data_IF_471527202224
#
_entry.id   IF_471527202224
#
_cell.length_a   1.000
_cell.length_b   1.000
_cell.length_c   1.000
_cell.angle_alpha   90.00
_cell.angle_beta   90.00
_cell.angle_gamma   90.00
#
_symmetry.space_group_name_H-M   'P 1'
#
loop_
_entity.id
_entity.type
_entity.pdbx_description
1 polymer ?
#
# COMPACT_ATOMS: atom_id res chain seq x y z
N UNK A 1 3.01 -16.93 3.32
CA UNK A 1 2.26 -17.20 1.97
C UNK A 1 3.01 -15.93 0.79
N UNK A 2 3.58 -16.37 -0.01
CA UNK A 2 4.04 -15.94 -1.01
C UNK A 2 2.80 -15.39 -2.02
N UNK A 3 2.49 -13.76 -2.20
CA UNK A 3 1.66 -13.43 -3.11
C UNK A 3 2.46 -13.74 -4.09
N UNK A 4 1.31 -13.80 -5.05
CA UNK A 4 2.05 -13.99 -6.63
C UNK A 4 1.62 -12.31 -6.84
N UNK A 5 2.76 -11.29 -7.27
CA UNK A 5 2.16 -9.93 -8.14
C UNK A 5 1.74 -9.68 -9.24
N UNK A 6 0.39 -9.48 -9.48
CA UNK A 6 -0.09 -9.02 -10.63
C UNK A 6 0.27 -8.30 -11.36
N UNK A 7 -0.08 -7.55 -12.42
CA UNK A 7 -0.06 -6.52 -13.35
C UNK A 7 -0.47 -5.22 -12.49
N UNK A 8 -2.00 -5.33 -11.65
CA UNK A 8 -2.39 -4.63 -11.10
C UNK A 8 -1.80 -4.09 -9.96
N UNK A 9 -1.30 -5.02 -9.37
CA UNK A 9 -0.50 -4.57 -7.98
C UNK A 9 1.07 -3.93 -8.68
N UNK A 10 1.68 -4.13 -9.60
CA UNK A 10 2.64 -3.59 -9.93
C UNK A 10 2.00 -2.11 -10.67
N UNK A 11 1.35 -2.04 -10.96
CA UNK A 11 0.42 -0.68 -11.38
C UNK A 11 0.06 0.11 -9.86
N UNK A 12 -0.79 -0.37 -8.98
CA UNK A 12 -0.94 0.07 -7.43
C UNK A 12 0.33 0.35 -6.64
N UNK A 13 0.87 -0.29 -6.91
CA UNK A 13 2.38 0.00 -5.92
C UNK A 13 3.33 1.26 -6.46
N UNK A 14 3.31 1.35 -7.92
CA UNK A 14 4.02 2.73 -8.13
C UNK A 14 2.93 4.12 -8.29
N UNK A 15 1.77 3.99 -8.23
CA UNK A 15 0.82 4.98 -8.00
C UNK A 15 0.87 4.97 -5.95
N UNK A 16 0.64 4.10 -5.51
CA UNK A 16 1.06 3.97 -3.64
C UNK A 16 2.10 4.76 -3.91
N UNK A 17 3.27 4.45 -3.97
CA UNK A 17 4.39 5.10 -3.34
C UNK A 17 4.49 6.62 -3.66
N UNK A 18 3.41 7.50 -4.88
CA UNK A 18 3.00 8.70 -4.71
C UNK A 18 2.69 9.13 -3.35
N UNK A 19 1.75 8.89 -2.82
CA UNK A 19 1.19 8.82 -1.81
C UNK A 19 1.31 8.59 -0.27
N UNK A 20 2.65 7.79 -0.44
CA UNK A 20 3.28 7.53 0.99
C UNK A 20 4.11 8.55 1.33
N UNK A 21 4.63 8.96 2.52
CA UNK A 21 5.40 9.67 3.43
C UNK A 21 5.80 9.20 4.77
N UNK A 22 7.27 9.40 4.65
CA UNK A 22 7.99 8.88 5.83
C UNK A 22 8.51 9.72 7.15
N UNK A 23 7.11 10.03 7.89
CA UNK A 23 7.71 11.89 8.61
C UNK A 23 8.29 11.20 10.16
N UNK A 24 7.85 9.83 10.25
CA UNK A 24 8.94 9.18 11.33
C UNK A 24 9.74 7.80 11.33
N UNK A 25 10.11 7.85 9.63
CA UNK A 25 10.61 6.75 9.34
C UNK A 25 9.75 5.63 9.15
N UNK A 26 8.30 5.40 9.09
CA UNK A 26 6.81 4.87 9.86
C UNK A 26 6.71 5.11 7.92
N UNK A 27 5.69 3.91 7.32
CA UNK A 27 5.33 4.11 5.86
C UNK A 27 3.57 4.88 6.46
N UNK A 28 3.27 6.11 6.51
CA UNK A 28 2.30 6.82 6.23
C UNK A 28 1.58 6.80 4.75
N UNK A 29 0.37 6.95 4.90
CA UNK A 29 -0.70 7.00 3.81
C UNK A 29 -1.66 8.78 3.53
N UNK A 30 -1.17 9.37 2.99
CA UNK A 30 -1.75 10.47 2.77
C UNK A 30 -3.40 10.48 3.18
N UNK A 31 -4.27 11.41 3.35
CA UNK A 31 -5.41 11.59 3.76
C UNK A 31 -5.42 11.68 2.50
N UNK A 32 -5.64 12.21 1.48
CA UNK A 32 -5.62 13.09 0.51
C UNK A 32 -5.74 12.36 -0.54
N UNK A 33 -5.01 11.17 -0.56
CA UNK A 33 -4.68 9.91 -1.79
C UNK A 33 -6.32 9.52 -2.32
N UNK A 34 -6.33 9.05 -3.36
CA UNK A 34 -7.37 8.61 -3.62
C UNK A 34 -7.73 7.38 -3.36
N UNK A 35 -9.52 7.08 -3.33
CA UNK A 35 -10.17 6.12 -2.44
C UNK A 35 -9.41 4.74 -2.78
N UNK A 36 -9.46 4.27 -4.27
CA UNK A 36 -8.34 3.06 -4.65
C UNK A 36 -7.37 3.01 -4.25
N UNK A 37 -6.26 3.42 -3.77
CA UNK A 37 -5.44 3.57 -3.61
C UNK A 37 -5.30 3.28 -1.97
N UNK A 38 -6.01 4.06 -1.55
CA UNK A 38 -6.36 3.63 0.14
C UNK A 38 -6.75 2.32 0.25
N UNK A 39 -7.66 1.95 -0.38
CA UNK A 39 -8.43 0.56 -0.23
C UNK A 39 -7.35 -0.69 -1.12
N UNK A 40 -6.12 -0.38 -1.47
CA UNK A 40 -4.99 -1.21 -1.93
C UNK A 40 -4.31 -1.26 -0.99
N UNK A 41 -3.58 -0.10 0.01
CA UNK A 41 -2.83 0.11 1.00
C UNK A 41 -3.35 -0.60 2.28
N UNK A 42 -4.94 -0.58 2.56
CA UNK A 42 -5.13 -1.49 3.84
C UNK A 42 -5.52 -2.84 3.36
N UNK A 43 -5.78 -3.51 2.08
CA UNK A 43 -5.15 -4.61 1.75
C UNK A 43 -3.94 -4.98 1.88
N UNK A 44 -2.74 -3.93 1.56
CA UNK A 44 -1.49 -4.70 2.02
C UNK A 44 -1.55 -4.75 3.36
N UNK A 45 -1.78 -3.66 4.28
CA UNK A 45 -1.84 -3.64 5.39
C UNK A 45 -2.19 -4.66 6.58
N UNK A 46 -3.32 -5.23 5.99
CA UNK A 46 -4.11 -6.59 6.49
C UNK A 46 -3.23 -7.63 5.76
N UNK A 47 -2.65 -8.12 5.25
CA UNK A 47 -1.85 -9.11 4.54
C UNK A 47 -0.11 -9.32 4.78
N UNK A 48 0.18 -8.12 5.56
CA UNK A 48 1.58 -8.32 5.50
C UNK A 48 1.25 -8.34 7.56
N UNK A 49 0.11 -7.98 7.94
CA UNK A 49 -0.32 -8.04 9.64
C UNK A 49 -0.53 -9.55 9.79
N UNK A 50 -0.73 -10.57 8.90
CA UNK A 50 -0.60 -11.67 9.27
C UNK A 50 0.35 -12.48 9.36
N UNK A 51 1.48 -11.83 8.98
CA UNK A 51 3.08 -12.15 9.39
C UNK A 51 3.60 -11.40 10.48
N UNK A 52 3.20 -10.72 11.32
CA UNK A 52 3.36 -10.87 12.55
C UNK A 52 2.82 -11.66 13.40
#
# INVERSE_FOLDING_TARGET
MMRLITEYDLKMSKELDKWEEYPDGECHLREDAPEEVKKYYEKLRKEYSMFD
#
